data_IF_465215031087
#
_entry.id   IF_465215031087
#
_cell.length_a   1.000
_cell.length_b   1.000
_cell.length_c   1.000
_cell.angle_alpha   90.00
_cell.angle_beta   90.00
_cell.angle_gamma   90.00
#
_symmetry.space_group_name_H-M   'P 1'
#
loop_
_entity.id
_entity.type
_entity.pdbx_description
1 polymer ?
#
# COMPACT_ATOMS: atom_id res chain seq x y z
N UNK A 1 8.82 -8.62 -17.43
CA UNK A 1 7.29 -8.40 -17.14
C UNK A 1 6.79 -7.00 -17.56
N UNK A 2 5.64 -6.25 -17.70
CA UNK A 2 5.15 -5.36 -18.03
C UNK A 2 4.12 -4.67 -16.96
N UNK A 3 4.70 -3.91 -16.77
CA UNK A 3 3.74 -2.95 -15.38
C UNK A 3 2.96 -1.81 -16.16
N UNK A 4 1.13 -2.08 -15.95
CA UNK A 4 0.18 -1.13 -16.47
C UNK A 4 -0.21 -0.13 -15.22
N UNK A 5 0.06 0.76 -15.46
CA UNK A 5 -0.03 2.04 -14.15
C UNK A 5 -1.36 2.97 -14.29
N UNK A 6 -1.83 2.91 -13.17
CA UNK A 6 -3.51 3.21 -13.19
C UNK A 6 -3.20 4.41 -12.34
N UNK A 7 -2.65 5.57 -12.48
CA UNK A 7 -2.59 6.96 -12.10
C UNK A 7 -4.35 7.84 -11.41
N UNK A 8 -4.40 7.59 -10.06
CA UNK A 8 -5.73 8.28 -9.31
C UNK A 8 -5.61 9.37 -8.77
N UNK A 9 -6.22 10.54 -9.35
CA UNK A 9 -6.28 11.75 -8.17
C UNK A 9 -7.57 12.32 -8.02
N UNK A 10 -7.76 12.29 -6.56
CA UNK A 10 -8.93 12.47 -6.42
C UNK A 10 -9.18 13.93 -6.07
N UNK A 11 -10.85 14.25 -7.10
CA UNK A 11 -10.58 16.03 -7.06
C UNK A 11 -10.93 16.74 -6.04
N UNK A 12 -10.99 16.39 -4.72
CA UNK A 12 -10.90 16.92 -3.64
C UNK A 12 -10.52 15.84 -2.94
N UNK A 13 -9.94 16.98 -1.29
CA UNK A 13 -9.61 16.15 -0.36
C UNK A 13 -10.36 14.85 -0.11
N UNK A 14 -10.06 14.18 0.37
CA UNK A 14 -10.94 12.37 0.77
C UNK A 14 -11.38 13.08 2.09
N UNK A 15 -10.50 13.46 2.54
CA UNK A 15 -11.16 14.11 4.34
C UNK A 15 -13.20 14.90 3.89
N UNK A 16 -12.97 15.14 2.68
CA UNK A 16 -14.39 16.31 2.23
C UNK A 16 -15.62 15.74 2.72
N UNK A 17 -16.49 16.41 3.12
CA UNK A 17 -17.99 15.89 3.02
C UNK A 17 -18.29 15.35 1.45
N UNK A 18 -17.93 15.33 0.25
CA UNK A 18 -18.33 14.85 -0.79
C UNK A 18 -18.11 13.40 -1.09
N UNK A 19 -16.67 12.87 0.13
CA UNK A 19 -16.58 11.46 0.36
C UNK A 19 -17.38 10.71 1.08
N UNK A 20 -17.61 11.49 1.94
CA UNK A 20 -17.96 10.90 3.39
C UNK A 20 -20.34 11.49 3.57
N UNK A 21 -20.77 10.26 3.65
CA UNK A 21 -21.89 10.67 3.54
C UNK A 21 -22.42 10.27 4.63
N UNK A 22 -23.71 11.26 5.30
CA UNK A 22 -23.93 11.02 7.02
C UNK A 22 -24.15 9.80 6.79
N UNK A 23 -23.60 8.85 7.45
CA UNK A 23 -23.95 7.79 7.89
C UNK A 23 -22.54 6.38 8.43
N UNK A 24 -21.51 6.87 7.65
CA UNK A 24 -20.25 6.31 7.22
C UNK A 24 -20.13 5.12 6.41
N UNK A 25 -21.01 5.45 5.33
CA UNK A 25 -20.79 4.10 4.26
C UNK A 25 -20.72 5.41 2.78
N UNK A 26 -19.70 4.60 2.18
CA UNK A 26 -18.75 5.70 1.27
C UNK A 26 -19.38 5.13 0.08
N UNK A 27 -20.45 5.46 -0.61
CA UNK A 27 -21.49 5.55 -2.00
C UNK A 27 -19.82 5.98 -3.15
N UNK A 28 -19.63 5.12 -3.51
CA UNK A 28 -18.95 4.70 -4.90
C UNK A 28 -19.23 5.34 -5.73
N UNK A 29 -18.74 6.81 -6.03
CA UNK A 29 -18.72 7.75 -7.11
C UNK A 29 -17.87 8.43 -8.23
N UNK A 30 -17.24 7.85 -9.27
CA UNK A 30 -16.88 8.34 -10.38
C UNK A 30 -16.11 9.59 -10.33
N UNK A 31 -17.20 10.43 -10.43
CA UNK A 31 -16.72 11.90 -10.63
C UNK A 31 -15.79 12.26 -9.61
N UNK A 32 -15.71 12.07 -8.57
CA UNK A 32 -15.12 11.82 -7.67
C UNK A 32 -13.49 12.06 -7.65
N UNK A 33 -13.05 11.02 -8.90
CA UNK A 33 -11.61 11.07 -9.17
C UNK A 33 -11.11 11.16 -10.60
N UNK A 34 -9.91 11.36 -10.97
CA UNK A 34 -9.67 11.99 -12.13
C UNK A 34 -8.25 10.62 -12.65
N UNK A 35 -8.16 10.35 -13.32
CA UNK A 35 -7.34 9.30 -13.91
C UNK A 35 -6.21 10.23 -15.18
N UNK A 36 -5.11 9.63 -15.28
CA UNK A 36 -4.02 9.61 -15.80
C UNK A 36 -3.92 8.66 -17.04
N UNK A 37 -4.18 9.63 -18.54
CA UNK A 37 -3.99 9.19 -19.90
C UNK A 37 -3.16 9.62 -20.49
N UNK A 38 -2.67 8.26 -21.57
CA UNK A 38 -1.97 9.23 -22.69
C UNK A 38 -2.25 9.31 -24.10
N UNK A 39 -2.41 9.95 -24.98
CA UNK A 39 -2.81 10.51 -26.00
C UNK A 39 -1.54 9.41 -27.47
N UNK A 40 -2.29 8.30 -28.10
CA UNK A 40 -1.34 7.82 -29.15
C UNK A 40 -1.69 8.52 -30.04
N UNK A 41 -0.92 9.04 -30.78
CA UNK A 41 -0.82 9.54 -32.20
C UNK A 41 -0.23 8.95 -33.32
N UNK A 42 -0.30 7.47 -33.03
CA UNK A 42 0.68 6.58 -33.66
C UNK A 42 0.03 5.79 -35.04
N UNK A 43 -1.48 5.86 -34.84
CA UNK A 43 -2.15 5.69 -35.97
C UNK A 43 -2.34 6.80 -36.77
N UNK A 44 -2.51 6.95 -37.90
CA UNK A 44 -3.29 7.89 -38.97
C UNK A 44 -4.82 7.84 -38.53
N UNK A 45 -4.70 7.52 -37.39
CA UNK A 45 -6.63 7.53 -37.54
C UNK A 45 -6.97 8.90 -36.88
N UNK A 46 -8.10 9.45 -37.28
CA UNK A 46 -8.62 11.00 -36.77
C UNK A 46 -8.84 11.10 -35.58
N UNK A 47 -9.09 10.15 -34.98
CA UNK A 47 -9.06 10.36 -32.86
C UNK A 47 -8.07 10.10 -32.13
N UNK A 48 -7.27 10.86 -31.17
CA UNK A 48 -6.16 10.25 -30.75
C UNK A 48 -6.93 8.89 -29.71
N UNK A 49 -6.26 7.86 -30.11
CA UNK A 49 -6.24 6.97 -28.92
C UNK A 49 -6.01 7.05 -27.69
N UNK A 50 -6.70 6.83 -26.54
CA UNK A 50 -6.10 7.08 -25.14
C UNK A 50 -5.77 5.70 -24.52
N UNK A 51 -4.48 5.43 -24.21
CA UNK A 51 -4.13 4.58 -23.18
C UNK A 51 -3.67 4.49 -22.03
N UNK A 52 -3.47 3.45 -21.00
CA UNK A 52 -3.06 3.55 -19.95
C UNK A 52 -1.69 3.64 -20.32
N UNK A 53 -0.57 4.28 -19.18
CA UNK A 53 0.91 4.08 -19.47
C UNK A 53 1.41 2.87 -18.92
N UNK A 54 2.52 2.01 -19.84
CA UNK A 54 2.94 0.75 -19.45
C UNK A 54 4.07 0.80 -19.81
N UNK A 55 5.41 0.37 -18.68
CA UNK A 55 7.05 0.06 -18.56
C UNK A 55 7.00 -1.12 -18.75
N UNK A 56 7.86 -1.75 -19.43
CA UNK A 56 8.82 -2.43 -18.89
C UNK A 56 9.61 -2.83 -17.42
N UNK A 57 9.31 -4.35 -16.89
CA UNK A 57 10.06 -4.12 -15.07
C UNK A 57 11.37 -4.53 -15.67
N UNK A 58 12.09 -3.54 -15.61
CA UNK A 58 13.90 -4.06 -15.68
C UNK A 58 14.14 -4.32 -14.56
N UNK A 59 13.95 -4.18 -13.33
CA UNK A 59 14.84 -5.19 -12.08
C UNK A 59 14.17 -5.92 -11.56
N UNK A 60 14.72 -7.18 -11.27
CA UNK A 60 13.54 -8.31 -11.03
C UNK A 60 14.05 -8.59 -9.04
N UNK A 61 15.39 -7.68 -8.62
CA UNK A 61 15.13 -8.23 -7.32
C UNK A 61 15.23 -7.00 -6.69
N UNK A 62 14.90 -6.09 -6.94
CA UNK A 62 14.36 -4.72 -6.08
C UNK A 62 12.71 -4.34 -6.18
N UNK A 63 12.57 -4.12 -4.92
CA UNK A 63 11.01 -3.84 -4.71
C UNK A 63 10.30 -3.31 -5.62
N UNK A 64 9.01 -3.66 -6.60
CA UNK A 64 8.72 -3.01 -7.80
C UNK A 64 8.06 -2.53 -7.68
N UNK A 65 7.48 -1.68 -5.91
CA UNK A 65 6.77 -0.65 -5.88
C UNK A 65 7.58 0.78 -6.15
N UNK A 66 8.71 0.57 -5.98
CA UNK A 66 9.91 2.24 -5.97
C UNK A 66 10.23 2.52 -7.18
N UNK A 67 10.34 1.13 -8.12
CA UNK A 67 10.50 1.30 -9.57
C UNK A 67 9.29 1.99 -10.10
N UNK A 68 8.04 1.16 -9.71
CA UNK A 68 6.61 2.03 -10.13
C UNK A 68 6.77 3.88 -9.53
N UNK A 69 7.48 4.16 -8.67
CA UNK A 69 6.91 5.18 -8.40
C UNK A 69 8.28 6.06 -9.04
N UNK A 70 9.34 6.02 -9.35
CA UNK A 70 10.44 6.26 -10.20
C UNK A 70 10.24 6.34 -11.76
N UNK A 71 9.27 5.77 -11.99
CA UNK A 71 9.05 5.79 -13.58
C UNK A 71 8.28 6.61 -13.76
N UNK A 72 6.87 6.68 -12.95
CA UNK A 72 6.14 7.73 -12.75
C UNK A 72 6.23 9.04 -12.80
N UNK A 73 7.33 9.34 -11.75
CA UNK A 73 7.84 10.20 -11.97
C UNK A 73 8.82 11.18 -13.12
N UNK A 74 9.66 9.59 -13.76
CA UNK A 74 10.06 10.35 -15.21
C UNK A 74 8.61 9.99 -16.09
N UNK A 75 8.32 9.47 -16.20
CA UNK A 75 6.94 9.60 -17.14
C UNK A 75 6.12 10.85 -17.25
N UNK A 76 5.70 11.82 -15.76
CA UNK A 76 5.51 12.95 -15.35
C UNK A 76 6.22 14.04 -15.80
N UNK A 77 7.29 14.01 -15.94
CA UNK A 77 8.35 15.26 -16.49
C UNK A 77 9.73 14.86 -15.83
N UNK A 78 9.67 14.23 -14.65
CA UNK A 78 10.92 13.81 -13.96
C UNK A 78 11.50 15.21 -13.55
N UNK A 79 12.90 15.59 -13.70
CA UNK A 79 14.07 16.08 -12.66
C UNK A 79 13.61 17.84 -13.86
N UNK A 80 13.64 17.94 -14.73
CA UNK A 80 13.77 18.50 -15.78
C UNK A 80 12.12 19.30 -15.32
N UNK A 81 11.07 19.19 -15.41
CA UNK A 81 10.07 19.70 -15.53
C UNK A 81 8.70 19.32 -14.05
N UNK A 82 9.46 18.57 -12.86
CA UNK A 82 8.67 18.76 -11.61
C UNK A 82 7.86 17.24 -12.10
N UNK A 83 8.40 15.98 -11.99
CA UNK A 83 7.52 14.85 -12.26
C UNK A 83 6.75 14.51 -11.19
N UNK A 84 5.43 14.29 -11.24
CA UNK A 84 4.42 13.59 -9.98
C UNK A 84 5.21 12.56 -8.90
N UNK A 85 5.33 12.79 -8.21
CA UNK A 85 5.57 11.80 -6.99
C UNK A 85 3.88 11.33 -6.62
N UNK A 86 4.46 9.95 -6.51
CA UNK A 86 3.20 8.90 -6.49
C UNK A 86 3.15 8.94 -5.05
N UNK A 87 1.94 8.63 -4.26
CA UNK A 87 1.86 8.25 -2.55
C UNK A 87 2.28 6.83 -2.41
N UNK A 88 1.93 5.90 -3.03
CA UNK A 88 3.01 4.83 -2.83
C UNK A 88 2.13 3.71 -4.16
N UNK A 89 2.69 2.43 -4.20
CA UNK A 89 2.36 1.66 -5.40
C UNK A 89 1.19 0.56 -4.82
N UNK A 90 0.26 0.56 -5.43
CA UNK A 90 -0.42 -0.52 -5.07
C UNK A 90 -0.90 -1.59 -6.16
N UNK A 91 -0.37 -3.04 -5.90
CA UNK A 91 -0.74 -4.01 -7.10
C UNK A 91 -2.12 -4.40 -6.54
N UNK A 92 -3.25 -4.06 -8.01
CA UNK A 92 -4.15 -4.54 -8.23
C UNK A 92 -4.47 -6.11 -8.51
N UNK A 93 -4.85 -7.08 -7.91
CA UNK A 93 -5.12 -8.11 -8.27
C UNK A 93 -5.81 -8.89 -9.17
N UNK A 94 -5.15 -9.17 -10.18
CA UNK A 94 -5.56 -9.18 -11.53
C UNK A 94 -5.97 -11.00 -11.54
N UNK A 95 -7.30 -11.24 -11.57
CA UNK A 95 -7.79 -12.68 -11.76
C UNK A 95 -7.28 -13.18 -13.08
N UNK A 96 -6.12 -13.79 -13.70
CA UNK A 96 -6.48 -14.28 -15.23
C UNK A 96 -7.55 -15.31 -15.09
N UNK A 97 -8.64 -14.91 -16.02
CA UNK A 97 -9.91 -15.39 -16.34
C UNK A 97 -8.92 -16.77 -17.74
N UNK A 98 -9.61 -17.64 -17.46
CA UNK A 98 -8.96 -19.09 -17.67
C UNK A 98 -9.06 -19.23 -19.23
N UNK A 99 -9.16 -18.51 -20.07
CA UNK A 99 -9.54 -18.59 -21.58
C UNK A 99 -8.26 -17.52 -22.56
N UNK A 100 -7.18 -18.23 -22.53
CA UNK A 100 -6.24 -17.53 -23.73
C UNK A 100 -6.43 -16.29 -23.96
N UNK A 101 -5.34 -15.97 -23.13
CA UNK A 101 -4.55 -14.84 -24.20
C UNK A 101 -2.84 -14.87 -23.98
N UNK A 102 -2.25 -15.50 -25.08
CA UNK A 102 -0.92 -15.71 -24.91
C UNK A 102 -0.21 -14.56 -24.87
N UNK A 103 0.88 -15.04 -23.72
CA UNK A 103 2.20 -14.51 -23.63
C UNK A 103 2.47 -12.88 -23.36
N UNK A 104 2.42 -12.50 -22.52
CA UNK A 104 2.83 -11.44 -21.54
C UNK A 104 2.66 -11.63 -20.39
N UNK A 105 3.38 -11.79 -19.00
CA UNK A 105 2.99 -11.41 -17.71
C UNK A 105 3.19 -9.84 -17.44
N UNK A 106 2.31 -9.61 -17.23
CA UNK A 106 1.80 -8.08 -16.62
C UNK A 106 1.04 -7.87 -15.10
N UNK A 107 1.65 -6.48 -14.71
CA UNK A 107 1.11 -6.00 -12.94
C UNK A 107 0.14 -4.91 -13.73
N UNK A 108 -0.45 -4.98 -12.81
CA UNK A 108 -1.74 -3.46 -12.43
C UNK A 108 -1.14 -3.17 -11.15
N UNK A 109 -0.99 -2.13 -11.60
CA UNK A 109 -0.27 -0.74 -10.49
C UNK A 109 -1.26 0.22 -10.04
N UNK A 110 -2.02 0.29 -9.02
CA UNK A 110 -2.83 2.05 -8.24
C UNK A 110 -1.58 2.55 -7.95
N UNK A 111 -1.76 3.93 -8.30
CA UNK A 111 -0.69 5.02 -7.36
C UNK A 111 -1.53 6.16 -7.41
N UNK A 112 -2.02 6.40 -6.69
CA UNK A 112 -2.66 7.59 -5.67
C UNK A 112 -1.78 8.75 -5.31
N UNK A 113 -2.20 9.97 -6.17
CA UNK A 113 -1.68 11.41 -6.30
C UNK A 113 -2.34 11.88 -5.16
N UNK A 114 -1.83 12.98 -5.06
CA UNK A 114 -2.63 14.31 -4.22
C UNK A 114 -3.38 15.12 -5.13
N UNK A 115 -4.69 15.36 -4.27
CA UNK A 115 -6.02 16.52 -5.39
C UNK A 115 -5.08 17.70 -6.00
N UNK A 116 -4.19 18.02 -4.96
CA UNK A 116 -3.10 19.25 -5.81
C UNK A 116 -2.07 19.00 -6.45
N UNK A 117 -1.86 17.43 -7.43
CA UNK A 117 -1.15 17.14 -8.10
C UNK A 117 -1.26 17.54 -9.67
N UNK A 118 -0.68 18.00 -10.33
CA UNK A 118 -0.76 18.53 -11.37
C UNK A 118 0.44 18.32 -12.33
N UNK A 119 0.01 18.05 -13.57
CA UNK A 119 1.09 17.77 -14.70
C UNK A 119 1.49 19.50 -15.13
N UNK A 120 2.57 19.74 -15.23
CA UNK A 120 3.59 20.56 -16.13
C UNK A 120 2.91 20.72 -17.02
N UNK A 121 2.22 22.02 -17.49
CA UNK A 121 1.53 22.58 -18.85
C UNK A 121 2.88 22.28 -20.10
N UNK A 122 4.17 22.94 -19.32
CA UNK A 122 5.39 22.95 -20.59
C UNK A 122 5.47 21.45 -20.58
N UNK A 123 6.04 20.15 -19.80
CA UNK A 123 5.47 19.08 -20.37
C UNK A 123 4.66 18.66 -21.37
N UNK A 124 3.16 18.63 -20.97
CA UNK A 124 2.65 18.46 -21.72
C UNK A 124 2.52 18.71 -23.45
N UNK A 125 3.00 19.81 -23.18
CA UNK A 125 2.82 20.54 -24.65
C UNK A 125 4.19 19.88 -25.31
N UNK A 126 5.14 19.67 -24.35
CA UNK A 126 6.89 19.43 -24.97
C UNK A 126 6.13 17.31 -25.91
N UNK A 127 5.05 16.75 -24.71
CA UNK A 127 5.48 15.67 -24.94
C UNK A 127 4.55 14.58 -26.47
N UNK A 128 5.70 14.07 -26.67
CA UNK A 128 4.68 13.42 -27.68
C UNK A 128 3.34 12.35 -27.69
N UNK A 129 3.15 12.07 -26.50
CA UNK A 129 2.35 11.61 -25.89
C UNK A 129 1.17 11.73 -25.00
N UNK A 130 0.86 13.43 -24.76
CA UNK A 130 0.36 14.37 -24.18
C UNK A 130 -0.66 13.67 -23.16
N UNK A 131 0.25 13.19 -21.84
CA UNK A 131 -0.46 12.80 -20.72
C UNK A 131 -1.48 14.24 -20.08
N UNK A 132 -2.55 13.69 -19.80
CA UNK A 132 -3.63 14.04 -19.04
C UNK A 132 -4.33 13.13 -18.00
N UNK A 133 -5.02 14.34 -17.05
CA UNK A 133 -5.82 14.09 -16.11
C UNK A 133 -7.40 14.06 -16.69
N UNK A 134 -7.81 13.25 -16.71
CA UNK A 134 -9.74 12.63 -17.05
C UNK A 134 -10.55 12.00 -16.31
N UNK A 135 -11.59 13.21 -16.13
CA UNK A 135 -12.76 12.46 -15.42
C UNK A 135 -12.58 10.96 -15.69
N UNK A 136 -12.98 10.16 -14.19
CA UNK A 136 -12.61 8.46 -14.49
C UNK A 136 -14.67 8.56 -14.69
N UNK A 137 -15.47 9.55 -14.32
CA UNK A 137 -16.61 9.17 -15.04
C UNK A 137 -16.77 9.79 -16.33
N UNK A 138 -16.37 10.06 -16.96
CA UNK A 138 -16.18 10.92 -18.64
C UNK A 138 -15.83 9.49 -19.02
N UNK A 139 -14.66 8.58 -18.91
CA UNK A 139 -13.76 7.92 -19.28
C UNK A 139 -15.20 6.65 -19.25
N UNK A 140 -15.17 6.31 -18.21
CA UNK A 140 -16.47 4.81 -17.81
C UNK A 140 -17.70 5.38 -19.16
N UNK A 141 -18.15 6.25 -19.06
CA UNK A 141 -19.14 6.71 -20.21
C UNK A 141 -18.90 6.49 -21.09
N UNK A 142 -17.02 7.26 -22.07
CA UNK A 142 -16.91 6.90 -23.30
C UNK A 142 -16.53 5.16 -23.36
N UNK A 143 -16.56 4.76 -22.63
CA UNK A 143 -16.42 3.00 -22.72
C UNK A 143 -17.91 2.62 -22.85
N UNK A 144 -18.76 3.04 -22.36
CA UNK A 144 -19.80 1.80 -22.36
C UNK A 144 -20.44 2.49 -23.88
N UNK A 145 -21.01 4.15 -24.11
CA UNK A 145 -21.20 4.54 -25.31
C UNK A 145 -19.98 4.59 -26.34
N UNK A 146 -19.41 4.06 -26.06
CA UNK A 146 -18.31 3.84 -27.17
C UNK A 146 -17.66 4.93 -28.18
N UNK A 147 -17.76 5.62 -27.74
CA UNK A 147 -17.22 7.51 -28.15
C UNK A 147 -16.18 7.98 -28.91
N UNK A 148 -14.97 6.86 -27.35
CA UNK A 148 -13.35 7.24 -27.64
C UNK A 148 -12.88 5.82 -28.33
N UNK A 149 -12.39 5.93 -29.26
CA UNK A 149 -11.22 4.52 -28.99
C UNK A 149 -10.59 4.29 -27.98
N UNK A 150 -10.83 3.37 -27.15
CA UNK A 150 -9.67 3.04 -26.45
C UNK A 150 -9.72 1.51 -27.27
N UNK A 151 -7.74 1.23 -26.47
CA UNK A 151 -7.26 -0.42 -27.14
C UNK A 151 -8.43 -1.17 -26.23
N UNK A 152 -8.53 -2.35 -26.50
CA UNK A 152 -9.50 -3.69 -26.10
C UNK A 152 -8.91 -3.67 -24.37
N UNK A 153 -6.96 -3.45 -24.19
CA UNK A 153 -6.52 -3.75 -23.05
C UNK A 153 -7.00 -3.15 -22.03
N UNK A 154 -7.00 -1.46 -22.53
CA UNK A 154 -7.19 -0.23 -21.81
C UNK A 154 -8.52 -0.32 -21.65
N UNK A 155 -9.52 -0.86 -21.99
CA UNK A 155 -11.21 -1.17 -21.07
C UNK A 155 -11.19 -2.03 -20.39
N UNK A 156 -10.36 -3.25 -20.59
CA UNK A 156 -10.48 -4.43 -19.21
C UNK A 156 -10.19 -3.91 -18.21
N UNK A 157 -8.88 -3.19 -18.31
CA UNK A 157 -7.99 -2.68 -16.93
C UNK A 157 -9.12 -1.47 -15.96
N UNK A 158 -9.38 -0.49 -16.93
CA UNK A 158 -10.93 0.25 -16.40
C UNK A 158 -11.69 -0.31 -15.76
N UNK A 159 -12.47 -0.71 -16.65
CA UNK A 159 -13.70 -1.75 -16.02
C UNK A 159 -13.31 -2.51 -14.39
N UNK A 160 -11.83 -3.40 -14.35
CA UNK A 160 -11.71 -3.65 -13.50
C UNK A 160 -11.08 -3.06 -12.51
N UNK A 161 -10.68 -1.81 -12.33
CA UNK A 161 -10.27 -0.59 -11.71
C UNK A 161 -11.48 -0.05 -10.78
N UNK A 162 -11.96 0.28 -11.79
CA UNK A 162 -13.79 0.57 -11.45
C UNK A 162 -14.50 -0.88 -10.32
N UNK A 163 -14.35 -1.75 -10.57
CA UNK A 163 -15.02 -2.95 -9.54
C UNK A 163 -14.06 -3.06 -8.54
N UNK A 164 -12.94 -2.80 -8.56
CA UNK A 164 -11.98 -2.87 -7.83
C UNK A 164 -12.04 -1.79 -6.60
N UNK A 165 -12.50 -0.41 -6.99
CA UNK A 165 -12.78 0.99 -6.54
C UNK A 165 -14.11 1.28 -4.88
N UNK A 166 -14.88 0.16 -6.60
CA UNK A 166 -16.25 -0.20 -5.59
C UNK A 166 -16.38 -0.66 -4.15
N UNK A 167 -15.13 -2.05 -4.53
CA UNK A 167 -14.71 -2.89 -3.73
C UNK A 167 -13.89 -2.43 -2.27
N UNK A 168 -13.40 -1.18 -2.57
CA UNK A 168 -12.65 -0.48 -1.23
C UNK A 168 -13.59 0.44 -1.26
N UNK A 169 -14.30 1.13 -1.30
CA UNK A 169 -15.35 2.39 -1.07
C UNK A 169 -15.95 1.26 0.15
N UNK A 170 -16.63 0.13 -0.48
CA UNK A 170 -17.22 -0.71 0.20
C UNK A 170 -16.75 -1.11 1.91
N UNK A 171 -15.54 -0.29 1.92
CA UNK A 171 -14.78 -0.86 3.50
C UNK A 171 -14.82 0.65 3.67
N UNK A 172 -15.41 0.67 5.52
CA UNK A 172 -14.75 2.22 5.80
C UNK A 172 -13.35 2.10 5.95
N UNK A 173 -12.69 3.59 5.95
CA UNK A 173 -11.63 3.82 6.18
C UNK A 173 -10.77 3.44 4.78
N UNK A 174 -10.87 3.03 4.29
CA UNK A 174 -9.79 2.04 3.86
C UNK A 174 -9.38 3.47 2.19
N UNK A 175 -10.22 4.32 1.71
CA UNK A 175 -9.93 5.23 1.20
C UNK A 175 -8.87 6.59 1.50
N UNK A 176 -9.35 6.65 2.97
CA UNK A 176 -8.43 7.60 3.62
C UNK A 176 -6.96 6.85 3.94
N UNK A 177 -7.02 5.75 3.86
CA UNK A 177 -5.48 5.00 4.03
C UNK A 177 -5.02 5.18 2.03
N UNK A 178 -5.85 4.69 1.99
CA UNK A 178 -5.61 4.80 0.01
C UNK A 178 -4.58 5.99 -0.46
N UNK A 179 -5.59 6.94 -0.20
CA UNK A 179 -4.88 8.66 0.08
C UNK A 179 -4.38 9.17 0.91
N UNK A 180 -3.86 8.52 1.49
CA UNK A 180 -2.90 9.25 3.00
C UNK A 180 -1.78 9.44 2.50
N UNK A 181 -0.90 10.85 3.19
CA UNK A 181 0.37 11.21 2.44
C UNK A 181 1.06 9.75 2.57
N UNK A 182 2.80 10.09 1.74
CA UNK A 182 3.57 9.44 1.73
C UNK A 182 4.50 8.71 3.56
N UNK A 183 4.83 7.34 3.47
CA UNK A 183 6.03 7.15 4.76
C UNK A 183 6.72 8.41 5.14
N UNK A 184 7.31 9.12 4.56
CA UNK A 184 8.48 9.98 4.17
C UNK A 184 8.05 11.21 5.27
N UNK A 185 6.71 11.59 4.99
CA UNK A 185 6.39 13.16 5.67
C UNK A 185 6.02 12.27 7.02
N UNK A 186 5.03 11.57 7.09
CA UNK A 186 4.91 10.73 8.74
C UNK A 186 5.40 10.46 9.78
N UNK A 187 6.57 9.73 9.11
CA UNK A 187 7.96 9.71 10.40
C UNK A 187 7.93 10.68 10.89
N UNK A 188 8.15 10.45 12.30
CA UNK A 188 8.29 12.03 13.16
C UNK A 188 9.99 11.51 13.80
N UNK A 189 9.95 10.10 13.99
CA UNK A 189 11.11 9.85 14.33
C UNK A 189 11.15 8.22 14.25
N UNK A 190 12.79 8.18 14.08
CA UNK A 190 13.28 6.77 13.67
C UNK A 190 13.74 6.26 14.58
N UNK A 191 14.18 4.82 15.53
CA UNK A 191 14.87 4.55 16.53
C UNK A 191 15.68 3.43 15.80
N UNK A 192 16.62 3.48 15.60
CA UNK A 192 17.09 2.40 14.66
C UNK A 192 18.49 1.59 15.90
N UNK A 193 18.53 0.02 16.34
CA UNK A 193 19.09 -0.43 17.07
C UNK A 193 20.71 -0.48 16.61
N UNK A 194 21.93 0.37 17.34
CA UNK A 194 23.24 0.48 16.97
C UNK A 194 23.84 -1.07 16.34
N UNK A 195 23.59 -1.85 16.62
CA UNK A 195 23.97 -2.85 16.66
C UNK A 195 23.76 -3.28 14.97
N UNK A 196 22.89 -3.03 14.39
CA UNK A 196 22.30 -3.25 12.76
C UNK A 196 22.57 -1.99 12.51
N UNK A 197 23.73 -0.82 12.73
CA UNK A 197 23.48 -0.14 11.22
C UNK A 197 24.51 0.01 11.00
N UNK A 198 24.89 0.05 9.72
CA UNK A 198 25.65 -0.71 8.52
C UNK A 198 26.84 0.57 9.02
N UNK A 199 28.11 0.13 9.31
CA UNK A 199 29.39 0.95 9.88
C UNK A 199 29.68 2.26 8.79
N UNK A 200 29.41 3.41 8.99
CA UNK A 200 29.59 4.79 8.53
C UNK A 200 31.25 4.89 8.03
N UNK A 201 32.14 3.47 8.30
CA UNK A 201 33.31 3.53 8.02
C UNK A 201 33.44 3.67 6.78
N UNK A 202 34.45 4.53 5.98
CA UNK A 202 35.10 4.80 4.84
C UNK A 202 35.55 3.07 4.25
N UNK A 203 34.57 2.52 3.38
CA UNK A 203 34.67 1.26 3.07
C UNK A 203 36.42 1.80 1.95
N UNK A 204 37.41 1.53 2.86
CA UNK A 204 38.59 0.82 1.82
C UNK A 204 38.46 -0.34 1.89
N UNK A 205 38.34 -0.94 0.20
CA UNK A 205 38.46 -1.68 -0.11
C UNK A 205 38.95 -3.53 -0.18
N UNK A 206 38.92 -3.60 1.57
CA UNK A 206 38.84 -4.79 2.17
C UNK A 206 37.96 -5.40 2.30
N UNK A 207 37.53 -6.24 1.32
CA UNK A 207 36.55 -7.11 1.97
C UNK A 207 36.69 -8.62 2.96
N UNK A 208 37.81 -8.46 3.54
CA UNK A 208 38.26 -9.20 4.42
C UNK A 208 37.88 -8.46 6.01
N UNK A 209 37.68 -6.90 6.21
CA UNK A 209 37.40 -6.22 7.51
C UNK A 209 35.61 -6.17 7.41
N UNK A 210 35.26 -6.86 5.99
CA UNK A 210 33.45 -7.30 6.49
C UNK A 210 33.21 -8.77 7.32
N UNK A 211 34.27 -9.42 6.51
CA UNK A 211 34.02 -10.53 7.31
C UNK A 211 34.83 -10.97 9.10
N UNK A 212 35.68 -10.35 9.25
CA UNK A 212 36.02 -9.88 10.49
C UNK A 212 35.05 -8.99 11.11
N UNK A 213 34.57 -7.89 10.91
CA UNK A 213 33.40 -7.36 11.65
C UNK A 213 32.13 -8.56 11.88
N UNK A 214 31.58 -9.01 10.72
CA UNK A 214 30.78 -10.56 10.60
C UNK A 214 30.99 -11.11 12.15
N UNK A 215 32.31 -12.06 11.91
CA UNK A 215 32.73 -12.84 12.85
C UNK A 215 32.81 -12.06 14.91
N UNK A 216 33.43 -10.36 14.61
CA UNK A 216 32.92 -9.86 15.61
C UNK A 216 31.90 -9.62 16.52
N UNK A 217 30.81 -9.44 15.09
CA UNK A 217 29.21 -9.17 15.81
C UNK A 217 28.42 -10.76 16.11
N UNK A 218 29.05 -11.29 15.33
CA UNK A 218 28.48 -12.90 15.95
C UNK A 218 29.29 -13.75 17.57
N UNK A 219 30.90 -13.24 17.82
CA UNK A 219 31.14 -13.12 18.84
C UNK A 219 30.62 -12.47 19.84
N UNK A 220 30.53 -11.18 19.28
CA UNK A 220 29.94 -10.36 20.78
C UNK A 220 28.01 -11.10 21.26
N UNK A 221 27.71 -11.69 20.49
CA UNK A 221 26.35 -12.47 20.20
C UNK A 221 26.59 -13.06 21.05
N UNK A 222 27.17 -14.33 21.03
CA UNK A 222 28.04 -15.71 21.58
C UNK A 222 27.97 -15.32 22.80
N UNK A 223 29.15 -14.53 22.85
CA UNK A 223 29.59 -13.76 24.26
C UNK A 223 28.39 -13.11 25.10
N UNK A 224 27.57 -12.47 24.64
CA UNK A 224 26.15 -12.11 25.27
C UNK A 224 25.03 -13.24 25.67
N UNK A 225 24.83 -14.47 24.83
CA UNK A 225 24.27 -15.63 25.04
C UNK A 225 25.02 -16.68 26.08
N UNK A 226 26.39 -16.01 26.22
CA UNK A 226 26.89 -16.95 26.89
C UNK A 226 26.79 -15.89 28.45
N UNK A 227 26.60 -14.89 28.76
CA UNK A 227 26.34 -14.04 29.61
C UNK A 227 25.09 -14.36 30.26
N UNK A 228 24.19 -14.45 29.12
CA UNK A 228 22.90 -14.50 29.33
C UNK A 228 22.24 -16.31 30.43
N UNK A 229 23.34 -16.78 31.15
CA UNK A 229 23.38 -17.60 32.27
C UNK A 229 22.78 -16.84 33.07
N UNK A 230 21.76 -16.36 33.11
CA UNK A 230 20.18 -15.47 33.90
C UNK A 230 21.13 -15.95 35.67
N UNK A 231 21.79 -14.65 35.93
CA UNK A 231 21.75 -14.90 37.56
C UNK A 231 20.98 -13.54 38.00
N UNK A 232 20.31 -13.08 37.42
CA UNK A 232 19.20 -11.93 38.18
C UNK A 232 17.76 -12.23 37.71
N UNK A 233 17.24 -12.98 38.30
CA UNK A 233 15.72 -13.31 38.32
C UNK A 233 15.35 -11.88 39.25
N UNK A 234 14.84 -11.41 38.25
CA UNK A 234 13.75 -10.05 38.44
C UNK A 234 12.88 -10.26 38.79
N UNK A 235 12.11 -10.92 39.68
CA UNK A 235 10.25 -11.24 39.87
C UNK A 235 9.95 -9.71 39.93
N UNK A 236 9.09 -9.82 39.15
CA UNK A 236 8.31 -8.82 39.36
C UNK A 236 7.45 -8.62 40.79
N UNK A 237 7.77 -7.87 41.14
CA UNK A 237 7.10 -7.65 42.69
C UNK A 237 5.86 -7.34 42.65
N UNK A 238 4.92 -7.68 41.39
CA UNK A 238 3.61 -7.65 41.33
C UNK A 238 2.37 -8.78 41.25
N UNK A 239 3.92 -9.73 40.50
CA UNK A 239 3.69 -11.27 41.04
C UNK A 239 3.90 -11.64 42.77
N UNK A 240 2.98 -12.18 43.13
CA UNK A 240 2.81 -11.69 44.75
C UNK A 240 2.82 -10.64 46.08
N UNK A 241 1.91 -9.52 44.93
CA UNK A 241 1.67 -8.14 45.77
C UNK A 241 -0.01 -8.45 46.31
N UNK A 242 -0.72 -9.20 46.36
CA UNK A 242 -2.11 -9.93 46.78
C UNK A 242 -3.25 -8.74 46.76
N UNK A 243 -2.52 -8.08 45.76
CA UNK A 243 -3.36 -6.42 44.98
C UNK A 243 -4.62 -7.16 44.52
N UNK A 244 -6.03 -7.48 44.65
CA UNK A 244 -7.22 -7.70 43.72
C UNK A 244 -6.78 -6.87 42.76
N UNK A 245 -6.03 -7.46 41.25
CA UNK A 245 -6.70 -7.20 40.20
C UNK A 245 -7.79 -7.11 39.62
N UNK A 246 -8.51 -5.95 39.48
CA UNK A 246 -9.44 -5.67 39.19
C UNK A 246 -9.05 -5.78 37.40
N UNK A 247 -9.21 -6.63 37.06
CA UNK A 247 -9.43 -6.77 35.46
C UNK A 247 -11.52 -6.72 35.14
N UNK A 248 -10.84 -5.19 35.38
CA UNK A 248 -12.28 -4.20 34.51
C UNK A 248 -11.33 -4.73 33.19
N UNK A 249 -11.53 -5.88 32.33
CA UNK A 249 -11.31 -6.04 31.01
C UNK A 249 -12.24 -4.92 30.65
N UNK A 250 -11.20 -3.69 29.97
CA UNK A 250 -11.95 -2.69 28.81
C UNK A 250 -12.87 -3.53 28.39
N UNK A 251 -14.26 -3.38 27.97
CA UNK A 251 -14.82 -4.24 27.43
C UNK A 251 -15.18 -2.93 25.85
N UNK A 252 -14.02 -2.85 25.22
CA UNK A 252 -14.26 -2.14 23.96
C UNK A 252 -14.31 -2.98 23.23
N UNK A 253 -15.88 -3.25 23.35
CA UNK A 253 -16.13 -4.04 21.92
C UNK A 253 -15.74 -3.35 20.51
N UNK A 254 -15.03 -3.64 19.87
CA UNK A 254 -14.29 -3.33 18.42
C UNK A 254 -15.67 -3.02 17.59
N UNK A 255 -15.89 -2.19 16.90
CA UNK A 255 -17.43 -1.46 16.96
C UNK A 255 -17.55 -2.62 15.08
N UNK A 256 -16.72 -3.15 14.93
CA UNK A 256 -16.61 -3.22 13.59
C UNK A 256 -16.17 -5.42 13.32
N UNK A 257 -16.43 -5.86 14.35
CA UNK A 257 -16.52 -7.16 14.83
C UNK A 257 -18.39 -7.32 15.21
N UNK A 258 -19.05 -8.05 14.04
CA UNK A 258 -20.55 -8.08 14.49
C UNK A 258 -21.26 -8.82 15.82
N UNK A 259 -22.26 -8.24 15.68
CA UNK A 259 -22.41 -8.64 16.98
C UNK A 259 -23.11 -9.67 16.77
N UNK A 260 -22.49 -10.84 17.10
CA UNK A 260 -23.50 -12.55 17.26
C UNK A 260 -23.50 -12.35 18.47
N UNK A 261 -24.80 -12.19 18.91
CA UNK A 261 -25.58 -12.95 20.43
C UNK A 261 -24.75 -13.93 20.66
N UNK A 262 -24.55 -13.73 22.28
CA UNK A 262 -24.02 -14.48 23.09
C UNK A 262 -24.55 -15.68 23.70
N UNK A 263 -24.36 -17.41 22.68
CA UNK A 263 -24.50 -18.35 23.19
C UNK A 263 -23.75 -18.12 24.33
N UNK A 264 -24.24 -18.33 25.51
CA UNK A 264 -23.76 -19.04 27.16
C UNK A 264 -22.88 -20.35 26.56
N UNK A 265 -21.94 -20.08 26.45
CA UNK A 265 -20.50 -21.48 27.14
C UNK A 265 -20.12 -21.71 28.24
N UNK A 266 -21.58 -22.06 29.24
CA UNK A 266 -20.57 -22.09 30.86
C UNK A 266 -20.07 -23.21 30.67
N UNK A 267 -18.50 -22.89 31.04
CA UNK A 267 -17.33 -23.45 31.07
C UNK A 267 -17.01 -23.79 32.48
N UNK A 268 -17.89 -24.56 33.63
CA UNK A 268 -17.85 -24.82 34.42
C UNK A 268 -16.51 -25.72 34.41
N UNK A 269 -15.31 -25.02 35.02
CA UNK A 269 -14.51 -25.71 35.67
C UNK A 269 -14.31 -25.97 36.78
N UNK A 270 -14.95 -27.02 37.14
CA UNK A 270 -15.29 -27.82 38.46
C UNK A 270 -13.55 -28.29 38.93
N UNK A 271 -13.52 -27.37 39.63
CA UNK A 271 -11.82 -27.55 40.76
C UNK A 271 -12.27 -28.14 41.74
N UNK A 272 -12.20 -29.88 41.54
CA UNK A 272 -12.37 -30.71 42.63
C UNK A 272 -11.15 -31.47 43.37
N UNK A 273 -10.40 -30.56 44.37
CA UNK A 273 -9.45 -30.30 45.82
C UNK A 273 -10.02 -31.50 46.59
N UNK A 274 -10.30 -32.60 46.24
CA UNK A 274 -10.12 -33.66 47.71
C UNK A 274 -8.93 -33.77 48.77
N UNK A 275 -9.11 -32.69 49.64
CA UNK A 275 -8.68 -33.01 50.90
C UNK A 275 -9.16 -34.51 51.56
N UNK A 276 -8.14 -35.49 51.55
CA UNK A 276 -7.71 -36.42 52.76
C UNK A 276 -6.93 -36.53 53.49
N UNK A 277 -7.25 -35.61 54.54
CA UNK A 277 -6.36 -35.93 56.20
C UNK A 277 -7.03 -37.49 56.76
N UNK A 278 -6.44 -37.93 57.53
CA UNK A 278 -6.00 -38.81 58.48
C UNK A 278 -6.68 -40.26 57.92
N UNK A 279 -6.36 -41.63 58.10
CA UNK A 279 -5.90 -41.94 59.38
C UNK A 279 -4.31 -42.80 58.83
#
# INVERSE_FOLDING_TARGET
MEVILAVLRPRHNVGSHDFKLKGGILEYKPKLYDILLFDSTKNHEPRPTKYLPAFPLTNSEEEPRDEVLTNLYQLTGGDKHGGIKGERGLLIPWKRQAERDSLSSFYVYCVPVNYRDKLNAVFVDKSPDKPGFYSLENVIDSINNRSISFPPPTRKFISHLESWLKEKHARPETLDILFHSRADYRIKFSVSNPAFLPTRLPLSDNLQNLEELRNTAHEALAKMLAIEKCEIVVINPLFNSGLPYKTKVDKMKNLYWGSQEDQSVSSRRTSSSTNSSDV
#
